data_IF_134549822940
#
_entry.id   IF_134549822940
#
_cell.length_a   1.000
_cell.length_b   1.000
_cell.length_c   1.000
_cell.angle_alpha   90.00
_cell.angle_beta   90.00
_cell.angle_gamma   90.00
#
_symmetry.space_group_name_H-M   'P 1'
#
loop_
_entity.id
_entity.type
_entity.pdbx_description
1 polymer ?
#
# COMPACT_ATOMS: atom_id res chain seq x y z
N UNK A 1 -5.33 3.56 22.33
CA UNK A 1 -5.13 2.77 22.42
C UNK A 1 -5.28 1.82 21.18
N UNK A 2 -4.15 1.16 20.85
CA UNK A 2 -3.78 -0.15 20.31
C UNK A 2 -4.62 -1.04 20.37
N UNK A 3 -5.93 -1.09 19.39
CA UNK A 3 -6.28 -2.29 19.79
C UNK A 3 -5.70 -3.55 19.59
N UNK A 4 -5.97 -4.50 20.28
CA UNK A 4 -5.05 -6.16 20.50
C UNK A 4 -5.60 -6.24 18.80
N UNK A 5 -4.85 -6.67 17.95
CA UNK A 5 -4.94 -7.03 17.13
C UNK A 5 -5.05 -8.74 16.84
N UNK A 6 -6.32 -9.94 17.09
CA UNK A 6 -6.71 -11.02 17.29
C UNK A 6 -5.47 -11.82 15.95
N UNK A 7 -4.97 -13.13 16.20
CA UNK A 7 -4.78 -13.74 15.50
C UNK A 7 -5.51 -13.70 14.40
N UNK A 8 -6.74 -14.20 14.05
CA UNK A 8 -7.83 -14.16 12.77
C UNK A 8 -7.51 -12.85 12.28
N UNK A 9 -7.72 -11.18 13.10
CA UNK A 9 -7.76 -10.16 12.18
C UNK A 9 -6.45 -9.75 10.93
N UNK A 10 -5.03 -10.86 11.89
CA UNK A 10 -3.88 -10.78 11.23
C UNK A 10 -3.73 -11.36 9.83
N UNK A 11 -4.76 -12.73 10.20
CA UNK A 11 -4.39 -13.65 9.09
C UNK A 11 -5.36 -13.06 7.76
N UNK A 12 -6.49 -12.44 7.97
CA UNK A 12 -7.17 -11.76 7.25
C UNK A 12 -6.90 -10.37 6.69
N UNK A 13 -5.85 -10.08 7.03
CA UNK A 13 -4.98 -8.58 6.42
C UNK A 13 -4.34 -9.01 5.86
N UNK A 14 -3.46 -10.30 6.16
CA UNK A 14 -2.30 -11.17 5.13
C UNK A 14 -3.10 -11.81 4.24
N UNK A 15 -3.92 -12.27 4.03
CA UNK A 15 -4.69 -12.68 2.87
C UNK A 15 -5.10 -11.88 1.85
N UNK A 16 -5.85 -10.18 2.49
CA UNK A 16 -6.04 -9.27 1.47
C UNK A 16 -4.64 -8.51 1.15
N UNK A 17 -3.60 -9.12 2.20
CA UNK A 17 -2.46 -7.96 1.52
C UNK A 17 -1.78 -8.97 0.24
N UNK A 18 -1.94 -9.99 0.55
CA UNK A 18 -1.38 -11.10 -0.60
C UNK A 18 -2.19 -10.90 -1.79
N UNK A 19 -3.21 -10.71 -1.65
CA UNK A 19 -4.33 -10.28 -2.71
C UNK A 19 -4.04 -9.12 -3.71
N UNK A 20 -3.97 -8.19 -2.79
CA UNK A 20 -3.51 -6.70 -3.57
C UNK A 20 -2.33 -6.60 -4.17
N UNK A 21 -1.42 -7.09 -3.19
CA UNK A 21 0.18 -7.21 -4.21
C UNK A 21 0.49 -8.43 -4.94
N UNK A 22 -0.26 -9.31 -5.46
CA UNK A 22 -0.29 -10.17 -6.26
C UNK A 22 0.51 -11.31 -6.07
N UNK A 23 0.60 -11.38 -4.73
CA UNK A 23 1.96 -12.55 -3.91
C UNK A 23 1.34 -13.50 -3.40
N UNK A 24 1.90 -14.53 -3.66
CA UNK A 24 1.52 -15.92 -3.11
C UNK A 24 1.33 -16.31 -1.85
N UNK A 25 0.34 -16.92 -1.94
CA UNK A 25 0.26 -17.51 0.09
C UNK A 25 2.00 -17.83 0.52
N UNK A 26 2.76 -18.43 -0.20
CA UNK A 26 4.05 -18.35 0.47
C UNK A 26 4.73 -17.56 0.76
N UNK A 27 4.33 -15.93 0.22
CA UNK A 27 4.87 -14.71 0.53
C UNK A 27 4.54 -14.36 1.79
N UNK A 28 3.43 -15.29 2.83
CA UNK A 28 2.77 -14.53 3.97
C UNK A 28 3.75 -13.72 4.79
N UNK A 29 4.41 -14.55 5.25
CA UNK A 29 6.05 -13.48 5.86
C UNK A 29 6.43 -12.15 5.62
N UNK A 30 6.05 -11.64 4.40
CA UNK A 30 6.86 -10.35 3.88
C UNK A 30 5.81 -9.14 3.96
N UNK A 31 4.47 -9.24 5.01
CA UNK A 31 3.72 -8.42 5.32
C UNK A 31 4.31 -7.35 6.21
N UNK A 32 4.04 -6.50 6.19
CA UNK A 32 4.50 -5.01 6.96
C UNK A 32 4.33 -4.96 8.39
N UNK A 33 4.08 -5.98 9.22
CA UNK A 33 3.61 -6.31 10.29
C UNK A 33 4.41 -7.47 10.76
N UNK A 34 4.68 -7.44 12.31
CA UNK A 34 5.14 -8.56 13.01
C UNK A 34 4.36 -9.75 13.50
N UNK A 35 4.92 -11.14 13.18
CA UNK A 35 4.47 -12.47 14.03
C UNK A 35 4.79 -12.25 14.95
N UNK A 36 4.09 -13.38 15.81
CA UNK A 36 4.00 -13.36 17.36
C UNK A 36 4.74 -14.90 17.04
N UNK A 37 5.94 -15.34 16.99
CA UNK A 37 6.44 -16.60 17.63
C UNK A 37 6.11 -17.79 18.41
N UNK A 38 5.61 -17.48 18.85
CA UNK A 38 4.49 -18.32 20.15
C UNK A 38 3.56 -19.06 19.43
N UNK A 39 2.75 -17.93 18.58
CA UNK A 39 1.13 -18.24 18.50
C UNK A 39 1.40 -18.74 17.26
N UNK A 40 2.18 -18.65 15.93
CA UNK A 40 2.64 -18.59 14.36
C UNK A 40 3.56 -19.81 14.23
N UNK A 41 3.49 -20.74 13.41
CA UNK A 41 4.98 -21.78 12.68
C UNK A 41 5.22 -20.49 11.90
N UNK A 42 6.92 -19.80 11.76
CA UNK A 42 7.55 -19.35 11.77
C UNK A 42 8.35 -19.45 10.12
N UNK A 43 8.42 -19.24 9.04
CA UNK A 43 9.04 -20.20 7.69
C UNK A 43 10.53 -20.58 8.56
N UNK A 44 10.52 -21.67 8.57
CA UNK A 44 12.34 -22.40 8.45
C UNK A 44 12.98 -21.43 7.91
N UNK A 45 14.41 -20.91 8.97
CA UNK A 45 15.38 -19.76 8.57
C UNK A 45 15.88 -20.16 6.62
N UNK A 46 15.47 -19.36 5.90
CA UNK A 46 15.95 -19.95 4.46
C UNK A 46 17.63 -19.88 4.55
N UNK A 47 18.21 -20.98 4.42
CA UNK A 47 19.62 -20.82 4.14
C UNK A 47 19.61 -19.69 2.94
N UNK A 48 20.72 -18.98 3.40
CA UNK A 48 21.01 -17.42 1.98
C UNK A 48 21.87 -18.05 1.22
N UNK A 49 21.97 -19.64 1.06
CA UNK A 49 22.96 -20.18 0.26
C UNK A 49 22.07 -21.40 -0.69
N UNK A 50 20.84 -21.42 -0.52
CA UNK A 50 20.03 -22.47 -0.96
C UNK A 50 19.60 -21.17 -3.26
N UNK A 51 20.86 -21.66 -3.95
CA UNK A 51 20.67 -21.13 -5.28
C UNK A 51 19.95 -22.08 -5.80
N UNK A 52 18.87 -22.54 -5.11
CA UNK A 52 17.79 -23.24 -6.30
C UNK A 52 16.07 -23.01 -5.97
N UNK A 53 15.54 -22.64 -7.55
CA UNK A 53 14.35 -22.46 -7.70
C UNK A 53 13.43 -23.10 -7.67
N UNK A 54 13.65 -24.51 -6.19
CA UNK A 54 12.52 -25.08 -6.07
C UNK A 54 11.87 -24.65 -5.04
N UNK A 55 10.57 -23.92 -4.85
CA UNK A 55 9.21 -23.91 -3.98
C UNK A 55 9.68 -24.66 -2.50
N UNK A 56 10.45 -24.65 -1.55
CA UNK A 56 10.83 -24.94 -0.37
C UNK A 56 9.19 -25.05 0.16
N UNK A 57 8.42 -25.95 0.25
CA UNK A 57 7.56 -26.53 0.91
C UNK A 57 7.79 -27.00 2.53
N UNK A 58 7.63 -26.03 3.14
CA UNK A 58 8.46 -26.51 4.60
C UNK A 58 7.74 -27.68 5.57
N UNK A 59 8.71 -28.78 5.87
CA UNK A 59 8.21 -30.00 6.33
C UNK A 59 8.19 -29.33 7.98
N UNK A 60 6.84 -29.41 8.62
CA UNK A 60 6.45 -28.89 10.14
C UNK A 60 6.76 -29.84 10.90
N UNK A 61 7.30 -30.07 12.11
CA UNK A 61 6.99 -31.67 13.00
C UNK A 61 5.78 -31.46 13.13
N UNK A 62 4.98 -32.87 13.19
CA UNK A 62 3.56 -33.54 13.55
C UNK A 62 3.44 -33.07 15.05
N UNK A 63 3.88 -32.49 16.09
CA UNK A 63 3.48 -32.34 17.03
C UNK A 63 3.85 -30.90 17.68
N UNK A 64 3.65 -29.65 16.51
CA UNK A 64 3.88 -28.50 16.65
C UNK A 64 1.76 -27.89 16.50
N UNK A 65 1.90 -27.70 17.12
CA UNK A 65 0.08 -26.95 17.61
C UNK A 65 -0.02 -25.36 16.96
N UNK A 66 0.90 -24.58 16.89
CA UNK A 66 1.07 -23.50 16.75
C UNK A 66 0.23 -23.13 15.32
N UNK A 67 -0.15 -22.04 14.75
CA UNK A 67 -1.46 -21.74 13.54
C UNK A 67 -0.10 -22.03 12.90
N UNK A 68 -0.58 -22.58 11.38
CA UNK A 68 -0.09 -22.64 10.27
C UNK A 68 -0.38 -21.29 9.26
N UNK A 69 0.27 -20.09 9.15
CA UNK A 69 -0.90 -19.31 8.51
C UNK A 69 -1.09 -19.43 7.00
N UNK A 70 -0.26 -19.81 6.18
CA UNK A 70 -0.34 -20.48 5.02
C UNK A 70 -1.70 -21.47 5.04
N UNK A 71 -2.12 -22.90 5.60
CA UNK A 71 -3.02 -23.08 5.71
C UNK A 71 -3.98 -22.77 5.97
N UNK A 72 -4.16 -21.58 6.81
CA UNK A 72 -5.55 -20.66 7.33
C UNK A 72 -5.98 -19.94 6.75
N UNK A 73 -4.95 -19.42 5.67
CA UNK A 73 -5.72 -18.41 4.35
C UNK A 73 -5.98 -19.31 4.04
N UNK A 74 -5.49 -20.47 2.97
CA UNK A 74 -5.83 -21.14 2.10
C UNK A 74 -7.91 -21.68 2.73
N UNK A 75 -7.71 -22.36 4.24
CA UNK A 75 -8.97 -22.21 4.31
C UNK A 75 -9.81 -21.43 4.22
N UNK A 76 -9.62 -20.00 4.65
CA UNK A 76 -10.39 -19.12 4.45
C UNK A 76 -11.14 -18.72 3.41
N UNK A 77 -10.06 -18.85 2.42
CA UNK A 77 -10.14 -18.63 0.87
C UNK A 77 -11.46 -19.38 0.42
N UNK A 78 -11.38 -20.37 0.82
CA UNK A 78 -12.22 -21.85 0.55
C UNK A 78 -13.30 -21.56 1.49
N UNK A 79 -13.68 -21.01 2.83
CA UNK A 79 -14.73 -20.34 3.20
C UNK A 79 -15.33 -19.53 2.42
N UNK A 80 -14.58 -18.86 2.09
CA UNK A 80 -15.55 -17.46 1.37
C UNK A 80 -16.21 -18.08 0.15
N UNK A 81 -15.03 -18.68 -0.81
CA UNK A 81 -15.35 -19.70 -1.95
C UNK A 81 -17.11 -19.95 -1.92
N UNK A 82 -17.43 -21.21 -0.39
CA UNK A 82 -18.06 -21.80 -0.07
C UNK A 82 -19.54 -21.12 0.30
N UNK A 83 -19.47 -20.21 0.85
CA UNK A 83 -20.11 -19.26 2.01
C UNK A 83 -20.62 -17.88 0.73
N UNK A 84 -20.01 -17.20 0.10
CA UNK A 84 -20.34 -16.19 -1.30
C UNK A 84 -19.80 -14.49 0.09
N UNK A 85 -19.20 -15.07 0.71
CA UNK A 85 -18.31 -14.28 1.38
C UNK A 85 -17.39 -13.31 0.34
N UNK A 86 -17.91 -11.94 0.74
CA UNK A 86 -16.88 -11.41 -0.66
C UNK A 86 -16.07 -10.00 -0.20
N UNK A 87 -14.76 -9.86 -0.22
CA UNK A 87 -14.38 -8.57 0.44
C UNK A 87 -13.83 -7.61 -0.65
N UNK A 88 -13.38 -6.28 -0.41
CA UNK A 88 -13.01 -5.41 -1.53
C UNK A 88 -11.89 -6.26 -2.40
N UNK A 89 -10.76 -6.68 -2.51
CA UNK A 89 -9.96 -7.20 -3.14
C UNK A 89 -10.54 -8.64 -3.79
N UNK A 90 -11.75 -9.51 -3.56
CA UNK A 90 -11.76 -10.19 -4.24
C UNK A 90 -13.16 -9.38 -5.09
N UNK A 91 -14.05 -8.71 -5.25
CA UNK A 91 -14.53 -7.14 -5.88
C UNK A 91 -13.73 -7.21 -7.30
N UNK A 92 -12.30 -7.06 -6.94
CA UNK A 92 -11.53 -6.46 -7.53
C UNK A 92 -10.55 -7.71 -8.92
N UNK A 93 -10.56 -8.43 -7.71
CA UNK A 93 -10.70 -10.13 -8.77
C UNK A 93 -11.77 -10.62 -9.68
N UNK A 94 -13.12 -10.32 -9.40
CA UNK A 94 -14.25 -10.83 -10.30
C UNK A 94 -14.36 -9.50 -11.31
N UNK A 95 -14.07 -8.62 -11.22
CA UNK A 95 -13.92 -7.94 -12.34
C UNK A 95 -12.69 -8.35 -13.65
N UNK A 96 -11.60 -7.90 -12.76
CA UNK A 96 -10.76 -8.86 -13.93
C UNK A 96 -11.32 -10.26 -14.34
N UNK A 97 -11.37 -11.08 -13.30
CA UNK A 97 -11.89 -12.75 -14.13
C UNK A 97 -13.07 -12.95 -14.99
N UNK A 98 -13.83 -11.40 -14.93
CA UNK A 98 -14.99 -11.51 -15.56
C UNK A 98 -14.44 -10.41 -16.85
N UNK A 99 -13.53 -9.91 -16.99
CA UNK A 99 -13.26 -8.77 -17.88
C UNK A 99 -14.90 -7.44 -18.14
N UNK A 100 -14.66 -7.36 -16.74
CA UNK A 100 -16.14 -6.32 -16.79
C UNK A 100 -15.61 -4.88 -16.62
N UNK A 101 -15.95 -4.56 -17.61
CA UNK A 101 -15.44 -2.71 -18.05
C UNK A 101 -16.47 -1.93 -18.32
N UNK A 102 -16.30 -0.66 -17.65
CA UNK A 102 -16.92 0.46 -17.41
C UNK A 102 -17.91 0.77 -18.59
N UNK A 103 -18.97 1.36 -18.93
CA UNK A 103 -19.56 1.73 -20.32
C UNK A 103 -19.11 3.69 -20.11
N UNK A 104 -18.61 4.06 -20.03
CA UNK A 104 -17.61 5.20 -20.34
C UNK A 104 -16.40 5.85 -21.11
N UNK A 105 -16.64 6.86 -21.94
CA UNK A 105 -15.39 7.26 -22.27
C UNK A 105 -14.41 7.46 -21.90
N UNK A 106 -14.17 8.34 -20.92
CA UNK A 106 -13.22 8.98 -19.81
C UNK A 106 -13.10 8.15 -18.39
N UNK A 107 -11.68 7.81 -18.13
CA UNK A 107 -11.47 7.26 -16.77
C UNK A 107 -10.45 8.38 -16.12
N UNK A 108 -10.76 8.74 -15.10
CA UNK A 108 -9.89 9.68 -14.37
C UNK A 108 -9.67 8.81 -12.78
N UNK A 109 -8.17 8.65 -12.42
CA UNK A 109 -7.86 8.21 -11.30
C UNK A 109 -7.15 9.51 -10.36
N UNK A 110 -7.49 9.66 -9.03
CA UNK A 110 -6.79 10.36 -8.52
C UNK A 110 -6.43 9.56 -6.87
N UNK A 111 -4.89 10.18 -6.66
CA UNK A 111 -4.20 9.14 -5.70
C UNK A 111 -3.02 8.19 -6.54
N UNK A 112 -3.21 8.37 -7.62
CA UNK A 112 -2.71 7.22 -8.11
C UNK A 112 -1.20 6.36 -7.56
N UNK A 113 -0.65 7.29 -6.92
CA UNK A 113 0.66 6.89 -6.16
C UNK A 113 -0.02 5.79 -4.89
N UNK A 114 -0.97 5.67 -4.52
CA UNK A 114 -1.90 5.08 -3.55
C UNK A 114 -1.95 3.64 -4.39
N UNK A 115 -2.05 3.43 -4.99
CA UNK A 115 -2.88 2.39 -6.13
C UNK A 115 -2.18 1.06 -6.03
N UNK A 116 -2.73 -0.20 -5.60
CA UNK A 116 -1.99 -1.37 -5.25
C UNK A 116 -2.06 -2.36 -6.66
N UNK A 117 -1.18 -2.80 -6.30
CA UNK A 117 -1.00 -4.10 -7.53
C UNK A 117 -2.05 -4.63 -8.09
N UNK A 118 -3.25 -4.83 -7.46
CA UNK A 118 -3.81 -5.38 -7.94
C UNK A 118 -5.18 -4.61 -8.85
N UNK A 119 -4.81 -3.37 -8.26
CA UNK A 119 -6.11 -2.04 -8.77
C UNK A 119 -5.47 -1.84 -10.24
N UNK A 120 -4.07 -1.64 -10.19
CA UNK A 120 -2.91 -1.42 -11.46
C UNK A 120 -3.56 -2.70 -12.38
N UNK A 121 -4.02 -3.63 -12.11
CA UNK A 121 -4.03 -4.52 -13.00
C UNK A 121 -6.03 -4.67 -13.66
N UNK A 122 -6.48 -3.79 -12.66
CA UNK A 122 -7.55 -3.86 -13.39
C UNK A 122 -7.61 -2.24 -14.08
N UNK A 123 -7.01 -1.35 -13.62
CA UNK A 123 -6.55 -0.18 -14.55
C UNK A 123 -6.15 -0.70 -15.75
N UNK A 124 -5.14 -1.44 -16.33
CA UNK A 124 -4.38 -1.91 -17.37
C UNK A 124 -5.36 -2.26 -18.30
N UNK A 125 -6.26 -2.66 -18.01
CA UNK A 125 -7.65 -3.60 -18.62
C UNK A 125 -8.28 -2.70 -19.13
N UNK A 126 -9.06 -2.09 -18.42
CA UNK A 126 -9.68 -0.70 -18.95
C UNK A 126 -9.53 0.57 -19.37
N UNK A 127 -7.77 1.19 -19.09
CA UNK A 127 -7.46 2.20 -19.85
C UNK A 127 -7.18 1.68 -21.37
N UNK A 128 -6.82 0.43 -21.83
CA UNK A 128 -7.26 -0.04 -23.28
C UNK A 128 -8.21 -0.01 -24.24
N UNK A 129 -9.66 0.71 -23.45
CA UNK A 129 -11.13 0.58 -23.89
C UNK A 129 -11.40 2.14 -23.41
N UNK A 130 -11.11 3.10 -23.02
CA UNK A 130 -11.25 4.67 -23.18
C UNK A 130 -10.46 5.14 -23.94
N UNK A 131 -11.31 6.07 -24.31
CA UNK A 131 -11.25 7.40 -25.40
C UNK A 131 -10.40 8.25 -24.78
N UNK A 132 -10.03 8.55 -23.69
CA UNK A 132 -9.20 9.22 -22.87
C UNK A 132 -9.27 8.55 -21.65
N UNK A 133 -7.89 9.03 -20.87
CA UNK A 133 -7.03 8.64 -19.34
C UNK A 133 -6.04 9.75 -18.76
N UNK A 134 -6.82 9.84 -17.83
CA UNK A 134 -6.11 10.52 -16.87
C UNK A 134 -6.07 10.34 -15.54
N UNK A 135 -4.45 10.26 -15.02
CA UNK A 135 -4.18 10.04 -13.75
C UNK A 135 -3.46 11.21 -12.70
N UNK A 136 -3.59 11.51 -11.73
CA UNK A 136 -2.99 12.57 -10.94
C UNK A 136 -2.68 11.82 -9.58
N UNK A 137 -1.34 12.07 -9.32
CA UNK A 137 -0.71 11.28 -8.09
C UNK A 137 0.47 12.50 -7.65
N UNK A 138 1.20 12.32 -6.58
CA UNK A 138 2.25 13.06 -5.65
C UNK A 138 2.84 12.01 -5.49
N UNK A 139 3.80 11.53 -5.80
CA UNK A 139 4.82 10.08 -5.93
C UNK A 139 6.02 10.61 -4.33
N UNK A 140 5.85 11.78 -3.50
CA UNK A 140 6.01 12.46 -2.54
C UNK A 140 5.08 11.64 -1.20
N UNK A 141 3.74 11.67 -1.76
CA UNK A 141 3.15 11.42 -0.74
C UNK A 141 2.11 9.68 -0.33
N UNK A 142 2.75 8.94 -0.28
CA UNK A 142 2.90 7.95 -0.63
C UNK A 142 3.06 7.16 1.39
N UNK A 143 1.70 6.94 1.84
CA UNK A 143 1.00 6.76 2.87
C UNK A 143 0.69 5.52 2.97
N UNK A 144 0.20 4.77 2.04
CA UNK A 144 -0.18 3.34 1.62
C UNK A 144 0.51 2.44 1.48
N UNK A 145 1.68 2.21 1.74
CA UNK A 145 2.70 1.20 1.03
C UNK A 145 2.48 0.10 1.84
N UNK A 146 2.18 0.26 3.07
CA UNK A 146 1.76 -1.11 4.27
C UNK A 146 1.00 -1.47 3.84
N UNK A 147 -0.25 -1.73 3.03
CA UNK A 147 -1.49 -1.25 2.51
C UNK A 147 -1.22 -2.27 1.16
N UNK A 148 -0.09 -2.32 0.85
CA UNK A 148 0.50 -3.12 -0.56
C UNK A 148 0.21 -1.63 -1.80
N UNK A 149 0.25 -0.39 -1.22
CA UNK A 149 0.48 0.60 -2.53
C UNK A 149 2.24 0.64 -2.85
N UNK A 150 1.94 0.73 -4.06
CA UNK A 150 3.39 0.69 -5.08
C UNK A 150 3.41 1.74 -5.66
N UNK A 151 4.29 3.33 -5.54
CA UNK A 151 4.55 3.98 -5.95
C UNK A 151 5.18 3.99 -7.08
N UNK A 152 6.32 2.68 -7.23
CA UNK A 152 6.55 2.30 -8.79
C UNK A 152 5.73 2.15 -9.68
N UNK A 153 4.59 2.50 -9.60
CA UNK A 153 3.34 2.21 -10.73
C UNK A 153 3.14 3.73 -11.50
N UNK A 154 2.81 4.25 -10.47
CA UNK A 154 2.83 5.90 -10.77
C UNK A 154 3.99 6.65 -11.58
N UNK A 155 5.22 6.39 -11.21
CA UNK A 155 6.47 6.73 -11.85
C UNK A 155 7.05 5.73 -13.01
N UNK A 156 6.49 5.14 -13.15
CA UNK A 156 7.10 4.13 -14.62
C UNK A 156 5.92 3.64 -15.30
N UNK A 157 4.60 4.97 -15.28
CA UNK A 157 3.71 4.92 -15.95
C UNK A 157 3.95 5.60 -17.18
N UNK A 158 3.72 4.82 -18.42
CA UNK A 158 3.95 5.23 -20.04
C UNK A 158 2.57 6.15 -20.14
N UNK A 159 2.84 7.89 -20.40
CA UNK A 159 2.13 8.69 -20.38
C UNK A 159 2.12 9.15 -21.82
N UNK A 160 0.88 10.04 -22.43
CA UNK A 160 1.40 10.69 -23.36
C UNK A 160 2.08 12.09 -23.27
N UNK A 161 1.06 12.18 -22.11
CA UNK A 161 1.76 14.16 -21.57
C UNK A 161 1.89 14.15 -19.95
N UNK A 162 3.26 14.38 -19.49
CA UNK A 162 3.05 14.61 -17.88
C UNK A 162 3.28 16.08 -17.78
N UNK A 163 2.48 16.51 -16.75
CA UNK A 163 2.06 17.92 -16.20
C UNK A 163 2.32 17.74 -14.92
N UNK A 164 3.04 18.97 -14.27
CA UNK A 164 3.78 18.99 -12.80
C UNK A 164 2.60 19.93 -12.56
N UNK A 165 2.24 20.13 -11.91
CA UNK A 165 1.27 21.47 -10.63
C UNK A 165 2.29 21.95 -9.99
N UNK A 166 2.74 22.66 -10.14
CA UNK A 166 3.93 23.62 -9.29
C UNK A 166 3.69 24.81 -8.41
N UNK A 167 2.44 24.72 -8.03
CA UNK A 167 1.55 25.55 -7.22
C UNK A 167 1.00 25.23 -5.60
N UNK A 168 1.84 25.43 -5.01
CA UNK A 168 0.91 24.48 -3.48
C UNK A 168 -0.18 25.46 -3.01
N UNK A 169 -1.28 25.54 -2.73
CA UNK A 169 -2.05 25.84 -2.02
C UNK A 169 -2.21 25.45 -0.92
N UNK A 170 -1.90 24.60 -0.42
CA UNK A 170 -2.15 24.17 0.87
C UNK A 170 -0.56 24.62 1.76
N UNK A 171 0.15 24.49 1.12
CA UNK A 171 1.48 24.72 2.51
C UNK A 171 2.12 25.98 2.01
N UNK A 172 2.17 26.94 2.97
CA UNK A 172 2.67 28.59 3.13
C UNK A 172 4.35 28.15 2.79
N UNK A 173 5.15 29.40 2.47
CA UNK A 173 6.41 29.11 2.33
C UNK A 173 7.44 28.56 3.24
N UNK A 174 7.54 28.87 4.76
CA UNK A 174 8.27 28.46 5.60
C UNK A 174 8.33 26.79 5.84
N UNK A 175 6.94 26.78 5.70
CA UNK A 175 6.58 24.57 5.85
C UNK A 175 6.62 23.82 4.66
N UNK A 176 6.80 24.67 2.95
CA UNK A 176 6.86 24.10 2.48
C UNK A 176 8.29 24.15 1.81
N UNK A 177 9.58 25.00 2.60
CA UNK A 177 11.15 25.42 2.72
C UNK A 177 10.86 23.89 3.12
N UNK A 178 10.70 23.48 4.65
CA UNK A 178 10.92 22.27 4.97
C UNK A 178 10.40 21.10 4.84
N UNK A 179 9.42 20.62 4.07
CA UNK A 179 9.09 19.09 3.18
C UNK A 179 9.86 19.25 1.96
N UNK A 180 10.37 20.47 1.22
CA UNK A 180 11.17 20.20 0.20
C UNK A 180 12.41 19.71 0.54
N UNK A 181 13.18 20.14 1.91
CA UNK A 181 14.10 19.37 2.27
C UNK A 181 14.16 18.13 2.43
N UNK A 182 13.22 17.72 3.13
CA UNK A 182 12.71 15.99 3.88
C UNK A 182 12.47 15.19 2.52
N UNK A 183 11.90 15.64 1.47
CA UNK A 183 11.56 14.62 0.43
C UNK A 183 12.73 14.79 -0.40
N UNK A 184 13.37 15.49 -0.10
CA UNK A 184 14.72 15.08 -1.01
C UNK A 184 15.53 14.18 -0.42
N UNK A 185 15.69 13.61 0.21
CA UNK A 185 15.51 12.03 0.90
C UNK A 185 15.21 10.70 -0.03
N UNK A 186 14.12 10.85 -0.52
CA UNK A 186 13.32 10.54 -1.14
C UNK A 186 14.38 9.69 -2.65
N UNK A 187 14.87 8.45 -2.02
CA UNK A 187 14.99 8.00 -3.42
C UNK A 187 14.69 7.83 -4.69
N UNK A 188 13.94 7.37 -4.76
CA UNK A 188 12.87 7.65 -6.35
C UNK A 188 11.73 8.28 -6.41
N UNK A 189 11.87 10.03 -7.02
CA UNK A 189 11.11 10.43 -6.88
C UNK A 189 11.08 11.50 -8.16
N UNK A 190 9.59 11.83 -8.79
CA UNK A 190 10.01 13.24 -9.76
C UNK A 190 10.39 14.09 -8.85
N UNK A 191 10.90 15.06 -10.12
CA UNK A 191 11.62 16.03 -9.27
C UNK A 191 10.56 17.21 -9.70
N UNK A 192 10.20 17.87 -8.70
CA UNK A 192 9.14 19.31 -8.58
C UNK A 192 9.66 20.81 -7.99
N UNK A 193 9.33 21.46 -9.01
CA UNK A 193 9.50 23.06 -8.28
C UNK A 193 8.38 23.68 -7.43
N UNK A 194 8.13 23.28 -6.25
CA UNK A 194 6.97 23.64 -5.85
C UNK A 194 6.80 25.22 -5.07
N UNK A 195 6.12 25.67 -5.74
CA UNK A 195 6.15 27.24 -5.67
C UNK A 195 4.83 27.50 -4.52
N UNK A 196 5.21 27.69 -3.37
CA UNK A 196 4.07 28.51 -1.99
C UNK A 196 2.89 29.97 -2.64
N UNK A 197 1.54 29.59 -2.36
CA UNK A 197 0.98 30.22 -2.67
C UNK A 197 0.28 31.32 -1.62
N UNK A 198 1.00 31.17 -0.44
CA UNK A 198 0.85 31.82 0.71
C UNK A 198 2.24 32.07 1.60
N UNK A 199 2.45 33.19 1.54
CA UNK A 199 3.85 33.66 3.08
C UNK A 199 3.29 32.96 3.95
N UNK A 200 4.10 32.80 4.97
CA UNK A 200 4.57 32.82 6.47
C UNK A 200 4.77 30.47 6.64
N UNK A 201 3.77 30.84 7.69
CA UNK A 201 3.55 29.17 8.21
C UNK A 201 4.51 29.23 9.39
N UNK A 202 4.21 28.55 10.09
CA UNK A 202 5.33 28.64 11.67
C UNK A 202 6.30 27.07 11.83
N UNK A 203 7.71 26.84 11.77
CA UNK A 203 8.19 25.85 12.08
C UNK A 203 9.13 25.54 13.52
N UNK A 204 8.15 24.93 14.05
CA UNK A 204 9.73 24.55 15.47
C UNK A 204 10.10 22.98 15.69
N UNK A 205 11.21 23.37 16.28
CA UNK A 205 12.03 21.73 16.66
C UNK A 205 11.14 21.63 18.25
N UNK A 206 11.08 20.48 18.76
CA UNK A 206 10.80 20.14 19.57
C UNK A 206 11.31 18.78 19.90
N UNK A 207 12.53 19.25 21.47
CA UNK A 207 12.89 18.01 21.53
C UNK A 207 11.88 17.36 22.38
N UNK A 208 11.65 16.08 22.00
CA UNK A 208 10.31 15.46 23.33
C UNK A 208 8.76 15.92 22.55
N UNK A 209 7.82 15.78 21.42
CA UNK A 209 7.41 16.05 21.30
C UNK A 209 6.47 15.19 22.19
N UNK A 210 5.66 15.36 22.95
CA UNK A 210 4.06 14.60 23.42
C UNK A 210 3.37 14.58 22.46
N UNK A 211 2.22 13.76 22.18
CA UNK A 211 1.49 13.81 21.67
C UNK A 211 0.24 15.33 21.72
N UNK A 212 0.05 14.81 22.74
CA UNK A 212 -0.82 16.51 23.59
C UNK A 212 -0.23 17.79 23.39
N UNK A 213 0.92 18.13 23.73
CA UNK A 213 1.47 19.67 23.23
C UNK A 213 0.87 19.56 21.40
N UNK A 214 1.34 18.23 20.26
CA UNK A 214 1.46 18.73 19.15
C UNK A 214 -0.08 19.35 19.03
N UNK A 215 -1.28 18.58 19.53
CA UNK A 215 -2.67 19.16 19.49
C UNK A 215 -2.86 20.35 20.38
N UNK A 216 -2.43 20.60 21.36
CA UNK A 216 -2.77 22.45 21.90
C UNK A 216 -2.07 23.21 21.25
N UNK A 217 -0.80 22.93 20.36
CA UNK A 217 -0.45 24.19 19.62
C UNK A 217 -1.17 24.37 18.17
N UNK A 218 -1.70 23.49 17.50
CA UNK A 218 -2.49 23.18 16.41
C UNK A 218 -3.89 24.34 16.77
N UNK A 219 -4.43 23.80 17.88
CA UNK A 219 -5.64 24.41 17.83
C UNK A 219 -5.50 26.45 18.85
N UNK A 220 -4.23 26.56 18.71
CA UNK A 220 -3.62 28.01 19.03
C UNK A 220 -3.88 28.66 17.77
N UNK A 221 -3.65 28.30 16.67
CA UNK A 221 -3.17 29.11 15.30
C UNK A 221 -4.26 29.16 14.34
N UNK A 222 -5.40 28.65 14.88
CA UNK A 222 -6.86 28.81 13.80
C UNK A 222 -7.76 30.17 14.34
#
# INVERSE_FOLDING_TARGET
>A
TARSTTLGNKIIATSQWLQRTRRDVADWYDVPFKWDEETVRLPPDVDENAQTGNKYTPTWPSDDDRTSVPETIRAWRQYKGEHGVVGFADMLERVKQRSLLPNVEYLVIDEFQDITTLQYDVYEEWRTHMDTVYIAGDDDQVVYAWQGADPDLLLEEDVTEDVILPNSYRLPSRILNVVNREVEHIAKRQEKDLNPRKEGGRVEGVQNPSMIDLVRNVRRTV
#
